data_IF_225184828949
#
_entry.id   IF_225184828949
#
_cell.length_a   1.000
_cell.length_b   1.000
_cell.length_c   1.000
_cell.angle_alpha   90.00
_cell.angle_beta   90.00
_cell.angle_gamma   90.00
#
_symmetry.space_group_name_H-M   'P 1'
#
loop_
_entity.id
_entity.type
_entity.pdbx_description
1 polymer ?
#
# COMPACT_ATOMS: atom_id res chain seq x y z
N UNK A 1 -29.47 14.35 -3.37
CA UNK A 1 -28.01 14.23 -3.53
C UNK A 1 -27.57 13.20 -3.46
N UNK A 2 -26.76 12.60 -4.69
CA UNK A 2 -26.18 11.10 -4.97
C UNK A 2 -25.05 11.56 -4.05
N UNK A 3 -24.77 10.60 -3.07
CA UNK A 3 -23.91 10.17 -2.28
C UNK A 3 -23.34 9.26 -3.71
N UNK A 4 -21.99 9.83 -3.77
CA UNK A 4 -20.54 9.35 -4.35
C UNK A 4 -20.46 8.15 -3.66
N UNK A 5 -20.29 7.15 -4.14
CA UNK A 5 -19.68 6.19 -3.27
C UNK A 5 -18.57 6.40 -3.16
N UNK A 6 -18.50 6.36 -1.55
CA UNK A 6 -16.77 6.29 -0.85
C UNK A 6 -16.32 5.76 -1.14
N UNK A 7 -15.58 5.69 -2.20
CA UNK A 7 -14.56 5.07 -3.02
C UNK A 7 -13.41 4.35 -1.68
N UNK A 8 -13.85 3.42 -1.09
CA UNK A 8 -12.91 3.01 -0.06
C UNK A 8 -11.51 2.20 -0.67
N UNK A 9 -10.95 3.17 -1.89
CA UNK A 9 -9.99 2.25 -2.42
C UNK A 9 -8.46 2.10 -1.57
N UNK A 10 -7.53 1.18 -1.83
CA UNK A 10 -6.46 0.49 -1.28
C UNK A 10 -5.59 0.81 -2.54
N UNK A 11 -4.91 1.78 -2.67
CA UNK A 11 -4.02 1.56 -4.23
C UNK A 11 -2.62 1.22 -3.62
N UNK A 12 -2.32 -0.02 -3.95
CA UNK A 12 -1.58 -1.15 -4.02
C UNK A 12 -0.14 -1.26 -4.93
N UNK A 13 0.66 -0.52 -4.32
CA UNK A 13 2.59 -0.34 -5.04
C UNK A 13 2.78 -1.55 -4.76
N UNK A 14 3.18 -2.27 -6.13
CA UNK A 14 4.35 -3.42 -6.25
C UNK A 14 5.59 -3.09 -6.14
N UNK A 15 6.33 -4.00 -6.01
CA UNK A 15 7.91 -3.89 -6.14
C UNK A 15 8.98 -3.65 -7.29
N UNK A 16 9.91 -4.41 -7.66
CA UNK A 16 10.65 -3.80 -8.56
C UNK A 16 10.49 -4.59 -10.09
N UNK A 17 10.46 -4.20 -11.33
CA UNK A 17 10.06 -4.58 -12.13
C UNK A 17 11.24 -5.99 -12.69
N UNK A 18 10.94 -7.27 -13.25
CA UNK A 18 11.50 -8.39 -13.28
C UNK A 18 11.44 -8.90 -15.02
N UNK A 19 12.73 -9.36 -15.25
CA UNK A 19 12.03 -10.16 -17.13
C UNK A 19 10.93 -10.81 -17.12
N UNK A 20 10.43 -11.37 -15.76
CA UNK A 20 8.91 -12.20 -16.08
C UNK A 20 8.17 -11.60 -15.22
N UNK A 21 7.92 -10.23 -14.98
CA UNK A 21 7.03 -9.30 -14.16
C UNK A 21 7.58 -8.32 -14.69
N UNK A 22 7.43 -7.97 -15.92
CA UNK A 22 7.78 -6.14 -16.05
C UNK A 22 7.60 -5.13 -15.46
N UNK A 23 5.68 -5.71 -14.89
CA UNK A 23 5.14 -4.58 -14.21
C UNK A 23 5.46 -4.53 -12.80
N UNK A 24 6.16 -5.18 -12.15
CA UNK A 24 6.57 -5.14 -11.07
C UNK A 24 6.34 -6.86 -9.95
N UNK A 25 7.05 -6.47 -9.79
CA UNK A 25 6.71 -8.19 -8.39
C UNK A 25 5.47 -8.07 -7.46
N UNK A 26 4.55 -8.97 -7.24
CA UNK A 26 3.85 -8.78 -6.14
C UNK A 26 2.85 -9.97 -5.97
N UNK A 27 2.68 -10.56 -4.72
CA UNK A 27 1.57 -11.31 -4.86
C UNK A 27 0.28 -10.68 -4.82
N UNK A 28 -0.50 -10.59 -6.26
CA UNK A 28 -1.44 -9.65 -5.69
C UNK A 28 -2.81 -10.27 -5.13
N UNK A 29 -2.88 -11.90 -5.18
CA UNK A 29 -3.87 -12.18 -4.60
C UNK A 29 -3.81 -11.91 -2.87
N UNK A 30 -2.86 -12.07 -2.43
CA UNK A 30 -2.84 -11.98 -0.75
C UNK A 30 -2.71 -10.18 -0.76
N UNK A 31 -2.26 -9.19 -1.60
CA UNK A 31 -2.51 -8.04 -1.17
C UNK A 31 -3.80 -7.53 -1.45
N UNK A 32 -4.28 -7.61 -2.50
CA UNK A 32 -6.15 -7.88 -2.85
C UNK A 32 -6.82 -8.37 -1.66
N UNK A 33 -6.31 -9.60 -0.85
CA UNK A 33 -7.54 -10.07 0.04
C UNK A 33 -7.06 -9.29 1.24
N UNK A 34 -5.71 -8.72 1.72
CA UNK A 34 -5.74 -8.06 2.49
C UNK A 34 -6.59 -6.56 2.80
N UNK A 35 -6.82 -5.96 1.26
CA UNK A 35 -7.56 -4.68 1.31
C UNK A 35 -8.43 -4.87 1.50
N UNK A 36 -9.33 -6.18 0.67
CA UNK A 36 -10.65 -6.56 1.21
C UNK A 36 -11.00 -6.81 2.71
N UNK A 37 -10.34 -7.32 3.20
CA UNK A 37 -10.58 -8.05 5.12
C UNK A 37 -10.22 -6.65 5.51
N UNK A 38 -9.73 -5.72 5.30
CA UNK A 38 -9.33 -4.31 5.64
C UNK A 38 -10.68 -3.28 5.55
N UNK A 39 -11.78 -3.53 4.76
CA UNK A 39 -12.74 -2.95 4.12
C UNK A 39 -12.75 -2.21 2.60
N UNK A 40 -11.40 -2.18 2.20
CA UNK A 40 -11.10 -1.55 0.69
C UNK A 40 -11.11 -2.46 -0.27
N UNK A 41 -11.84 -1.21 -1.15
CA UNK A 41 -11.35 -1.97 -2.72
C UNK A 41 -10.07 -1.79 -3.20
N UNK A 42 -9.10 -2.77 -2.80
CA UNK A 42 -8.05 -3.02 -3.58
C UNK A 42 -7.43 -2.81 -5.03
N UNK A 43 -7.04 -1.77 -5.39
CA UNK A 43 -6.43 -1.55 -6.81
C UNK A 43 -5.03 -1.68 -6.71
N UNK A 44 -4.14 -2.60 -7.55
CA UNK A 44 -3.14 -3.03 -8.02
C UNK A 44 -2.33 -2.00 -9.32
N UNK A 45 -1.42 -1.17 -8.87
CA UNK A 45 -1.28 -0.21 -10.06
C UNK A 45 0.20 -0.78 -10.88
N UNK A 46 -0.45 -1.43 -12.14
CA UNK A 46 0.51 -1.80 -13.23
C UNK A 46 1.55 -1.73 -13.72
N UNK A 47 2.42 -1.17 -12.95
CA UNK A 47 3.44 -0.56 -13.25
C UNK A 47 4.83 -0.60 -12.51
N UNK A 48 6.10 -0.53 -12.52
CA UNK A 48 6.98 -0.77 -12.06
C UNK A 48 7.83 0.41 -11.46
N UNK A 49 8.93 0.66 -10.33
CA UNK A 49 9.81 1.41 -10.84
C UNK A 49 9.72 2.35 -9.67
N UNK A 50 10.49 3.44 -9.65
CA UNK A 50 10.84 4.51 -9.13
C UNK A 50 10.08 6.20 -9.59
N UNK A 51 9.73 5.48 -10.83
CA UNK A 51 9.17 7.15 -11.27
C UNK A 51 7.94 7.27 -11.98
N UNK A 52 7.71 5.42 -12.71
CA UNK A 52 6.04 5.99 -13.30
C UNK A 52 5.31 5.59 -12.15
N UNK A 53 5.78 4.30 -11.19
CA UNK A 53 4.51 3.96 -10.48
C UNK A 53 4.38 5.39 -9.14
N UNK A 54 5.50 6.18 -9.21
CA UNK A 54 5.45 7.10 -7.62
C UNK A 54 4.46 8.25 -8.29
N UNK A 55 4.41 8.78 -9.80
CA UNK A 55 3.34 9.26 -10.31
C UNK A 55 2.25 9.38 -10.54
N UNK A 56 1.90 8.03 -11.14
CA UNK A 56 0.83 7.32 -11.06
C UNK A 56 -0.18 7.50 -9.64
N UNK A 57 0.78 6.93 -8.50
CA UNK A 57 0.24 7.35 -7.53
C UNK A 57 -0.32 8.71 -6.77
N UNK A 58 0.73 9.34 -7.40
CA UNK A 58 0.59 10.90 -6.57
C UNK A 58 -0.80 11.06 -7.55
N UNK A 59 -0.96 10.91 -8.93
CA UNK A 59 -1.83 11.63 -10.07
C UNK A 59 -3.49 10.76 -8.77
N UNK A 60 -3.37 9.59 -8.90
CA UNK A 60 -4.68 8.87 -8.02
C UNK A 60 -4.83 9.77 -6.58
N UNK A 61 -3.73 10.05 -5.53
CA UNK A 61 -4.11 10.44 -4.78
C UNK A 61 -5.02 12.46 -4.75
N UNK A 62 -4.75 13.09 -6.13
CA UNK A 62 -4.51 13.66 -6.11
C UNK A 62 -6.16 14.12 -6.92
N UNK A 63 -6.09 12.99 -7.84
CA UNK A 63 -8.02 12.78 -7.96
C UNK A 63 -8.84 12.70 -6.67
N UNK A 64 -8.53 11.99 -5.60
CA UNK A 64 -9.36 11.98 -4.96
C UNK A 64 -9.80 10.62 -4.49
N UNK A 65 -9.85 9.52 -4.98
CA UNK A 65 -10.37 8.22 -4.95
C UNK A 65 -9.70 7.31 -4.34
N UNK A 66 -8.40 7.55 -3.60
CA UNK A 66 -7.33 6.55 -3.04
C UNK A 66 -7.96 7.37 -1.63
N UNK A 67 -8.13 6.07 -0.14
CA UNK A 67 -8.03 6.40 0.50
C UNK A 67 -6.75 5.86 1.80
N UNK A 68 -6.49 4.56 1.39
CA UNK A 68 -5.59 4.28 1.68
C UNK A 68 -4.19 3.46 0.74
N UNK A 69 -3.43 3.09 1.33
CA UNK A 69 -1.67 3.11 0.36
C UNK A 69 -1.06 1.63 1.19
N UNK A 70 -1.27 0.75 -0.04
CA UNK A 70 -0.26 -0.36 0.00
C UNK A 70 1.39 -0.39 -0.40
N UNK A 71 2.32 -0.80 0.05
CA UNK A 71 3.58 -0.87 -0.72
C UNK A 71 4.31 -2.13 -0.59
N UNK A 72 4.62 -2.55 -1.49
CA UNK A 72 5.18 -4.01 -1.31
C UNK A 72 6.91 -3.73 -1.54
N UNK A 73 7.67 -3.71 -0.89
CA UNK A 73 9.50 -3.65 -1.60
C UNK A 73 9.31 -2.32 -2.06
N UNK A 74 10.10 -2.16 -3.43
CA UNK A 74 9.86 -1.09 -3.65
C UNK A 74 9.02 -0.09 -3.93
N UNK A 75 7.98 -1.04 -3.92
CA UNK A 75 6.53 0.30 -3.66
C UNK A 75 6.32 1.11 -2.47
N UNK A 76 7.07 -0.10 -1.41
CA UNK A 76 6.88 0.40 0.15
C UNK A 76 8.02 1.24 0.39
N UNK A 77 9.37 1.45 -0.37
CA UNK A 77 10.42 2.92 -0.40
C UNK A 77 9.54 3.82 -1.17
N UNK A 78 8.53 4.02 -1.88
CA UNK A 78 7.62 4.88 -2.49
C UNK A 78 6.90 5.88 -1.43
N UNK A 79 6.93 5.11 -0.33
CA UNK A 79 5.46 5.59 0.68
C UNK A 79 6.02 6.94 1.27
N UNK A 80 7.87 7.04 1.58
CA UNK A 80 7.49 8.23 2.26
C UNK A 80 8.05 9.64 1.26
N UNK A 81 7.92 8.77 0.09
CA UNK A 81 8.25 9.95 -1.13
C UNK A 81 7.03 10.48 -1.62
N UNK A 82 5.61 9.63 -1.50
CA UNK A 82 4.80 10.10 -1.90
C UNK A 82 4.19 11.09 -0.63
N UNK A 83 3.75 10.04 0.54
CA UNK A 83 3.39 10.97 1.88
C UNK A 83 4.10 12.56 1.80
N UNK A 84 5.52 12.90 1.87
CA UNK A 84 5.86 14.53 1.67
C UNK A 84 6.06 15.18 0.29
N UNK A 85 5.15 14.65 -0.32
CA UNK A 85 4.44 15.54 -1.68
C UNK A 85 2.84 15.23 -1.73
N UNK A 86 2.31 15.22 -1.16
CA UNK A 86 1.23 15.19 -1.16
C UNK A 86 0.89 16.07 0.08
N UNK A 87 -0.58 17.06 -0.28
CA UNK A 87 -1.08 18.11 0.83
C UNK A 87 -1.66 17.62 1.77
N UNK A 88 -1.87 18.31 3.15
CA UNK A 88 -2.79 18.31 4.36
C UNK A 88 -3.75 17.59 3.87
N UNK A 89 -4.36 18.48 2.72
CA UNK A 89 -6.09 17.93 2.36
C UNK A 89 -6.12 16.40 2.16
N UNK A 90 -4.87 16.38 0.89
CA UNK A 90 -4.88 14.59 0.24
C UNK A 90 -4.38 13.67 1.36
N UNK A 91 -3.72 14.05 2.21
CA UNK A 91 -3.24 13.33 3.57
C UNK A 91 -4.06 13.34 4.52
N UNK A 92 -5.09 14.02 4.87
CA UNK A 92 -6.20 14.03 5.55
C UNK A 92 -7.24 12.91 5.32
N UNK A 93 -7.66 12.77 3.69
CA UNK A 93 -7.88 11.41 2.83
C UNK A 93 -7.54 10.11 3.37
N UNK A 94 -6.38 9.98 3.39
CA UNK A 94 -5.63 8.68 3.53
C UNK A 94 -5.65 8.55 4.77
N UNK A 95 -6.16 7.05 4.84
CA UNK A 95 -6.61 6.45 6.64
C UNK A 95 -5.83 5.84 6.89
N UNK A 96 -4.92 4.96 5.83
CA UNK A 96 -4.00 4.04 6.27
C UNK A 96 -3.09 3.65 5.31
N UNK A 97 -1.74 3.76 5.65
CA UNK A 97 -0.79 3.05 5.20
C UNK A 97 -0.17 1.59 5.88
N UNK A 98 -0.07 0.72 4.86
CA UNK A 98 0.36 -0.38 5.09
C UNK A 98 2.11 -0.51 3.88
N UNK A 99 3.07 -0.77 4.35
CA UNK A 99 4.60 -1.20 4.18
C UNK A 99 5.28 -2.53 4.23
N UNK A 100 5.19 -3.41 3.48
CA UNK A 100 5.72 -4.68 3.57
C UNK A 100 6.90 -4.99 2.41
N UNK A 101 7.77 -5.51 3.43
CA UNK A 101 9.31 -6.10 2.99
C UNK A 101 10.40 -4.19 2.11
N UNK A 102 10.21 -3.46 3.15
CA UNK A 102 10.85 -1.87 2.72
C UNK A 102 11.73 -1.73 3.95
N UNK A 103 12.80 -2.50 4.22
CA UNK A 103 13.85 -1.98 5.43
C UNK A 103 14.08 -0.82 5.48
N UNK A 104 14.31 -0.26 6.59
CA UNK A 104 14.50 1.46 6.43
C UNK A 104 13.31 2.50 6.46
N UNK A 105 12.36 1.80 6.51
CA UNK A 105 11.49 2.27 6.18
C UNK A 105 10.41 2.97 7.89
N UNK A 106 10.32 3.84 8.26
CA UNK A 106 10.03 3.65 10.09
C UNK A 106 8.23 4.78 9.47
N UNK A 107 7.79 4.25 10.69
CA UNK A 107 6.35 5.70 11.35
C UNK A 107 6.26 6.93 11.34
N UNK A 108 7.92 7.30 11.62
CA UNK A 108 8.49 8.92 11.48
C UNK A 108 8.64 9.65 10.64
N UNK A 109 8.44 8.83 9.17
CA UNK A 109 8.41 9.32 7.95
C UNK A 109 6.63 9.97 7.66
N UNK A 110 5.68 9.03 8.30
CA UNK A 110 4.61 9.52 8.20
C UNK A 110 3.84 10.10 9.38
N UNK A 111 4.42 11.60 9.42
CA UNK A 111 4.05 12.37 10.49
C UNK A 111 2.34 12.75 10.01
N UNK A 112 1.46 12.62 11.57
CA UNK A 112 -0.06 13.48 11.28
C UNK A 112 -1.14 11.96 10.65
N UNK A 113 -0.78 10.92 10.70
CA UNK A 113 -1.29 9.63 10.32
C UNK A 113 -1.32 8.39 11.44
N UNK A 114 -2.58 8.07 12.22
CA UNK A 114 -2.34 7.22 12.74
C UNK A 114 -2.51 6.14 12.98
N UNK A 115 -2.35 5.15 11.91
CA UNK A 115 -2.65 3.87 11.29
C UNK A 115 -1.67 3.66 10.46
N UNK A 116 -0.27 3.24 10.67
CA UNK A 116 0.41 2.55 9.63
C UNK A 116 1.04 1.39 10.41
N UNK A 117 0.84 0.24 9.30
CA UNK A 117 1.24 -0.99 9.35
C UNK A 117 2.85 -1.11 8.83
N UNK A 118 4.02 -1.51 9.52
CA UNK A 118 5.17 -1.65 8.73
C UNK A 118 5.73 -3.50 9.10
N UNK A 119 5.56 -4.08 7.79
CA UNK A 119 5.80 -5.78 8.22
C UNK A 119 7.41 -5.87 7.20
N UNK A 120 8.00 -6.14 8.12
CA UNK A 120 9.37 -6.73 7.25
C UNK A 120 9.21 -8.11 6.57
N UNK A 121 10.35 -8.20 6.23
CA UNK A 121 10.37 -9.71 5.47
C UNK A 121 10.03 -11.37 6.21
N UNK A 122 9.05 -12.03 5.92
CA UNK A 122 9.41 -13.30 6.99
C UNK A 122 10.00 -14.45 6.52
N UNK A 123 10.86 -14.97 7.40
CA UNK A 123 11.74 -16.22 7.17
C UNK A 123 11.12 -17.08 6.09
N UNK A 124 10.33 -17.18 5.62
CA UNK A 124 10.05 -17.77 4.12
C UNK A 124 9.88 -16.80 3.08
N UNK A 125 10.88 -15.88 3.29
CA UNK A 125 11.13 -14.72 2.66
C UNK A 125 10.74 -13.45 1.39
N UNK A 126 11.19 -12.61 0.94
CA UNK A 126 10.73 -11.42 0.48
C UNK A 126 9.58 -11.89 -0.12
N UNK A 127 9.21 -12.02 -1.16
CA UNK A 127 8.09 -12.55 -1.67
C UNK A 127 6.94 -12.97 -1.04
N UNK A 128 7.01 -13.89 0.24
CA UNK A 128 5.59 -14.14 1.51
C UNK A 128 5.50 -13.16 1.71
N UNK A 129 6.07 -11.76 1.76
CA UNK A 129 5.86 -10.69 2.93
C UNK A 129 4.31 -10.24 2.20
N UNK A 130 3.77 -10.64 1.69
CA UNK A 130 1.83 -9.88 1.63
C UNK A 130 1.09 -11.17 2.13
N UNK A 131 1.37 -12.36 1.85
CA UNK A 131 0.48 -13.72 2.42
C UNK A 131 0.73 -13.75 3.99
N UNK A 132 2.13 -13.58 4.55
CA UNK A 132 2.09 -13.11 5.99
C UNK A 132 1.67 -12.36 6.73
N UNK A 133 1.64 -10.83 6.10
CA UNK A 133 0.34 -9.97 6.31
C UNK A 133 -0.95 -10.20 6.35
N UNK A 134 -1.18 -10.73 5.35
CA UNK A 134 -2.36 -11.30 5.63
C UNK A 134 -3.09 -12.14 6.61
N UNK A 135 -2.10 -12.98 6.49
CA UNK A 135 -2.04 -14.36 7.67
C UNK A 135 -2.68 -13.88 9.25
N UNK A 136 -1.17 -12.69 9.82
CA UNK A 136 -1.03 -12.14 10.46
C UNK A 136 -2.36 -11.18 10.86
N UNK A 137 -3.00 -10.75 10.43
CA UNK A 137 -4.04 -9.76 10.50
C UNK A 137 -5.29 -10.12 10.56
N UNK A 138 -5.59 -11.66 10.34
CA UNK A 138 -6.42 -12.69 10.26
C UNK A 138 -5.95 -13.57 11.80
N UNK A 139 -4.59 -13.31 12.08
CA UNK A 139 -5.02 -13.85 13.65
C UNK A 139 -5.11 -13.44 14.64
N UNK A 140 -5.05 -11.82 14.40
CA UNK A 140 -5.22 -10.53 15.19
C UNK A 140 -6.46 -10.45 15.21
N UNK A 141 -7.48 -10.38 14.19
CA UNK A 141 -9.07 -10.80 14.18
C UNK A 141 -9.51 -11.42 15.03
N UNK A 142 -9.15 -12.65 15.27
CA UNK A 142 -9.69 -13.48 15.70
C UNK A 142 -9.42 -14.03 17.36
N UNK A 143 -8.54 -12.77 18.28
CA UNK A 143 -8.39 -13.17 19.41
C UNK A 143 -9.53 -11.42 19.80
N UNK A 144 -10.25 -10.83 19.16
CA UNK A 144 -11.25 -10.09 20.08
C UNK A 144 -13.10 -10.72 19.95
#
# INVERSE_FOLDING_TARGET
MDSQPSNNTMLILRGLGAGYAPKGLLDDESALAYAREQGYAGEVLDVAGEGPQLQMALDRIKRGDVTALYGFSRGGYNMPHIWSRISAEERARIRRIVIVGAPGVTTAQFPGIGDVVIQGDPKEGHMNGPKALLLASRAQSRTV
#
